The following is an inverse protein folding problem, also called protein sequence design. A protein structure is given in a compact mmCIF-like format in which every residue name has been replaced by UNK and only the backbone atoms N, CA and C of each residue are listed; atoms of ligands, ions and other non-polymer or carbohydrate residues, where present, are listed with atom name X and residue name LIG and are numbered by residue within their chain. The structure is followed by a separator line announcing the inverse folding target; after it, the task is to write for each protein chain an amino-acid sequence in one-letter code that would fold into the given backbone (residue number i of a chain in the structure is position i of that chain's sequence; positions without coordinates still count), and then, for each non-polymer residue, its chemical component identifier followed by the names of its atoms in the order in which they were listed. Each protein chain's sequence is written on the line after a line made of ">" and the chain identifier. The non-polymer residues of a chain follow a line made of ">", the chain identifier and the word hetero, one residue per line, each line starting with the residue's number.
data_IF_147095054680
#
_entry.id   IF_147095054680
#
_cell.length_a   1.000
_cell.length_b   1.000
_cell.length_c   1.000
_cell.angle_alpha   90.00
_cell.angle_beta   90.00
_cell.angle_gamma   90.00
#
_symmetry.space_group_name_H-M   'P 1'
#
loop_
_entity.id
_entity.type
_entity.pdbx_description
1 polymer ?
#
# COMPACT_ATOMS: atom_id res chain seq x y z
N UNK A 1 -6.22 11.23 10.75
CA UNK A 1 -5.30 10.29 10.32
C UNK A 1 -3.90 10.33 10.57
N UNK A 2 -3.27 11.28 9.58
CA UNK A 2 -1.36 11.58 9.64
C UNK A 2 -1.52 12.41 10.81
N UNK A 3 -2.34 13.79 11.00
CA UNK A 3 -2.22 14.42 12.24
C UNK A 3 -2.39 13.55 13.77
N UNK A 4 -2.72 12.65 13.68
CA UNK A 4 -2.90 11.47 14.81
C UNK A 4 -1.62 10.86 14.95
N UNK A 5 -1.01 9.92 13.93
CA UNK A 5 -0.21 9.18 13.72
C UNK A 5 1.34 9.85 13.76
N UNK A 6 1.33 11.11 13.18
CA UNK A 6 2.70 12.06 13.60
C UNK A 6 3.62 11.94 11.90
N UNK A 7 2.74 11.28 11.09
CA UNK A 7 3.96 10.55 10.06
C UNK A 7 2.39 10.11 8.78
N UNK A 8 3.51 10.48 7.76
CA UNK A 8 3.13 10.22 6.33
C UNK A 8 1.84 8.95 5.73
N UNK A 9 0.99 8.66 5.36
CA UNK A 9 0.48 7.36 5.22
C UNK A 9 0.01 7.27 3.44
N UNK A 10 0.28 5.45 3.19
CA UNK A 10 0.34 5.40 1.57
C UNK A 10 -1.03 4.67 1.77
N UNK A 11 -1.51 4.66 0.75
CA UNK A 11 -3.23 3.82 0.45
C UNK A 11 -2.87 2.81 -0.43
N UNK A 12 -3.26 1.97 0.12
CA UNK A 12 -3.47 0.44 -0.61
C UNK A 12 -5.22 0.18 -0.35
N UNK A 13 -5.34 -0.52 -1.76
CA UNK A 13 -6.75 -0.95 -1.98
C UNK A 13 -6.64 -2.68 -1.96
N UNK A 14 -7.64 -3.64 -1.80
CA UNK A 14 -8.19 -5.01 -1.84
C UNK A 14 -8.39 -5.47 -3.64
N UNK A 15 -8.49 -4.36 -4.61
CA UNK A 15 -8.50 -4.90 -5.92
C UNK A 15 -8.03 -3.89 -6.47
N UNK A 16 -8.14 -3.74 -7.56
CA UNK A 16 -7.43 -2.62 -9.13
C UNK A 16 -8.83 -1.75 -8.51
N UNK A 17 -9.87 -2.64 -9.13
CA UNK A 17 -11.27 -1.70 -9.50
C UNK A 17 -10.99 -0.49 -8.18
N UNK A 18 -11.25 -1.11 -7.24
CA UNK A 18 -11.21 0.03 -5.76
C UNK A 18 -10.46 0.74 -6.33
N UNK A 19 -8.88 0.38 -6.24
CA UNK A 19 -7.65 1.56 -6.43
C UNK A 19 -8.01 2.32 -7.37
N UNK A 20 -8.25 1.75 -8.28
CA UNK A 20 -8.78 3.14 -9.41
C UNK A 20 -10.08 3.90 -9.64
N UNK A 21 -11.06 3.30 -8.68
CA UNK A 21 -12.48 4.70 -8.23
C UNK A 21 -11.41 5.18 -7.27
N UNK A 22 -11.08 4.93 -6.06
CA UNK A 22 -10.25 5.70 -5.15
C UNK A 22 -9.55 6.71 -5.99
N UNK A 23 -8.60 6.51 -6.65
CA UNK A 23 -7.37 7.49 -7.05
C UNK A 23 -8.13 8.22 -8.27
N UNK A 24 -8.94 8.04 -8.67
CA UNK A 24 -10.09 9.07 -9.44
C UNK A 24 -10.83 9.80 -9.00
N UNK A 25 -10.99 9.65 -7.83
CA UNK A 25 -12.11 10.33 -6.94
C UNK A 25 -11.62 11.16 -5.46
N UNK A 26 -10.21 11.00 -5.38
CA UNK A 26 -9.20 11.27 -4.15
C UNK A 26 -9.10 12.90 -4.70
N UNK A 27 -9.20 14.03 -3.93
CA UNK A 27 -9.32 15.22 -4.38
C UNK A 27 -7.91 15.59 -3.82
N UNK A 28 -7.37 14.86 -3.08
CA UNK A 28 -5.79 15.78 -3.01
C UNK A 28 -4.76 13.93 -3.21
N UNK A 29 -4.62 14.17 -4.84
CA UNK A 29 -4.23 12.60 -5.40
C UNK A 29 -2.33 13.12 -4.62
N UNK A 30 -1.90 12.35 -4.07
CA UNK A 30 -0.44 12.13 -3.43
C UNK A 30 0.55 10.74 -4.46
N UNK A 31 1.42 10.97 -4.62
CA UNK A 31 1.77 10.00 -5.26
C UNK A 31 3.59 9.58 -4.70
N UNK A 32 4.16 8.99 -4.47
CA UNK A 32 5.32 8.59 -3.94
C UNK A 32 6.52 8.68 -4.98
N UNK A 33 6.27 9.40 -6.18
CA UNK A 33 7.13 9.12 -6.79
C UNK A 33 6.92 9.10 -8.45
N UNK A 34 7.55 9.14 -9.81
CA UNK A 34 7.15 9.29 -10.80
C UNK A 34 6.92 8.20 -11.34
N UNK A 35 5.27 8.17 -11.74
CA UNK A 35 4.65 7.21 -12.31
C UNK A 35 3.90 5.88 -11.03
N UNK A 36 4.01 6.15 -9.82
CA UNK A 36 3.14 5.67 -8.64
C UNK A 36 2.06 5.85 -8.99
N UNK A 37 1.46 5.21 -8.32
CA UNK A 37 -0.32 5.42 -8.49
C UNK A 37 -0.37 6.05 -6.89
N UNK A 38 -1.36 6.54 -6.97
CA UNK A 38 -1.63 7.55 -5.38
C UNK A 38 -2.59 6.31 -4.31
N UNK A 39 -3.06 5.59 -5.05
CA UNK A 39 -3.90 4.02 -4.04
C UNK A 39 -2.93 3.01 -5.13
N UNK A 40 -2.98 1.97 -4.48
CA UNK A 40 -1.85 0.95 -4.32
C UNK A 40 -2.36 -0.20 -4.67
N UNK A 41 -2.25 -1.14 -4.91
CA UNK A 41 -3.22 -2.50 -5.27
C UNK A 41 -2.48 -3.69 -4.82
N UNK A 42 -2.96 -4.57 -3.65
CA UNK A 42 -2.46 -5.29 -2.78
C UNK A 42 -1.22 -6.14 -3.48
N UNK A 43 0.04 -6.32 -3.14
CA UNK A 43 1.20 -7.36 -3.58
C UNK A 43 0.73 -8.81 -4.09
N UNK A 44 0.87 -8.93 -5.38
CA UNK A 44 0.21 -10.47 -5.80
C UNK A 44 1.37 -10.61 -7.13
N UNK A 45 1.69 -11.74 -7.32
CA UNK A 45 2.44 -12.09 -8.28
C UNK A 45 1.63 -12.26 -9.95
N UNK A 46 0.78 -12.33 -9.12
CA UNK A 46 -0.33 -12.49 -11.20
C UNK A 46 -0.01 -10.97 -11.86
N UNK A 47 0.33 -11.69 -13.20
CA UNK A 47 0.09 -10.36 -13.93
C UNK A 47 -1.45 -10.42 -14.62
N UNK A 48 -2.46 -9.66 -14.14
CA UNK A 48 -3.75 -9.79 -14.51
C UNK A 48 -3.99 -8.69 -15.28
N UNK A 49 -2.96 -7.65 -15.37
CA UNK A 49 -3.84 -6.44 -16.03
C UNK A 49 -2.88 -5.67 -16.40
N UNK A 50 -2.85 -4.06 -17.21
CA UNK A 50 -1.83 -3.78 -16.89
C UNK A 50 -1.70 -2.46 -15.73
N UNK A 51 -2.14 -2.65 -15.03
CA UNK A 51 -2.22 -2.44 -13.59
C UNK A 51 -0.95 -2.81 -12.64
N UNK A 52 -0.78 -3.92 -13.05
CA UNK A 52 0.29 -4.98 -12.72
C UNK A 52 1.99 -4.44 -12.66
N UNK A 53 1.92 -3.65 -14.34
CA UNK A 53 2.90 -2.59 -14.39
C UNK A 53 3.07 -1.50 -14.06
N UNK A 54 2.10 -0.87 -12.65
CA UNK A 54 2.40 0.01 -11.96
C UNK A 54 3.55 0.05 -10.78
N UNK A 55 4.43 0.80 -10.85
CA UNK A 55 5.01 1.12 -9.79
C UNK A 55 4.93 0.44 -8.73
N UNK A 56 4.95 -0.75 -7.74
CA UNK A 56 4.66 -1.35 -6.64
C UNK A 56 5.20 -0.94 -5.28
N UNK A 57 4.42 -0.82 -4.19
CA UNK A 57 4.97 -0.50 -2.62
C UNK A 57 5.99 -1.47 -1.93
N UNK A 58 6.08 -3.12 -2.88
CA UNK A 58 6.08 -4.04 -2.36
C UNK A 58 7.60 -4.21 -2.98
N UNK A 59 7.74 -3.25 -4.19
CA UNK A 59 9.36 -3.62 -5.15
C UNK A 59 10.51 -2.39 -4.51
N UNK A 60 11.57 -3.49 -5.05
CA UNK A 60 12.69 -2.70 -4.64
C UNK A 60 13.59 -2.39 -5.55
N UNK A 61 14.16 -1.17 -4.99
CA UNK A 61 14.94 0.01 -6.35
C UNK A 61 16.26 -0.20 -5.95
N UNK A 62 16.97 -0.18 -6.87
CA UNK A 62 18.81 0.26 -6.88
C UNK A 62 19.14 1.37 -5.55
N UNK A 63 20.02 0.68 -4.77
CA UNK A 63 20.73 1.83 -3.74
C UNK A 63 20.87 2.68 -4.42
N UNK A 64 20.99 3.97 -3.74
CA UNK A 64 21.87 5.06 -4.14
C UNK A 64 22.66 4.95 -4.34
N UNK A 65 23.86 5.28 -5.37
CA UNK A 65 25.20 4.96 -5.15
C UNK A 65 26.08 5.75 -3.87
N UNK A 66 25.48 6.58 -2.88
CA UNK A 66 25.97 7.38 -1.62
C UNK A 66 26.05 6.22 -0.95
N UNK A 67 25.19 5.30 -0.34
CA UNK A 67 24.97 4.42 0.76
C UNK A 67 26.69 3.94 0.80
N UNK A 68 27.45 4.28 1.76
CA UNK A 68 28.60 3.29 2.39
C UNK A 68 28.57 2.40 2.31
N UNK A 69 29.56 1.27 1.48
CA UNK A 69 28.85 -0.13 1.45
C UNK A 69 29.91 -0.39 2.88
N UNK A 70 29.26 -1.09 4.04
CA UNK A 70 30.19 -1.91 5.07
C UNK A 70 30.38 -2.78 4.94
N UNK A 71 31.76 -2.74 5.57
CA UNK A 71 32.80 -3.17 5.48
C UNK A 71 32.16 -5.09 5.50
N UNK A 72 31.90 -6.37 4.41
CA UNK A 72 31.54 -7.12 4.51
C UNK A 72 30.66 -7.45 3.48
N UNK A 73 30.10 -7.13 2.68
CA UNK A 73 29.12 -7.65 1.96
C UNK A 73 29.52 -8.02 0.76
N UNK A 74 29.24 -9.47 0.88
CA UNK A 74 29.41 -10.71 -0.38
C UNK A 74 28.46 -10.16 -1.37
N UNK A 75 28.96 -10.07 -2.31
CA UNK A 75 27.94 -9.58 -3.39
C UNK A 75 26.41 -10.45 -3.31
N UNK A 76 25.57 -10.35 -2.85
CA UNK A 76 24.22 -10.62 -3.10
C UNK A 76 23.38 -9.92 -4.12
N UNK A 77 22.53 -10.34 -5.18
CA UNK A 77 21.49 -9.31 -5.38
C UNK A 77 20.43 -8.27 -4.70
N UNK A 78 21.31 -8.21 -3.65
CA UNK A 78 20.41 -8.02 -2.64
C UNK A 78 20.47 -6.07 -2.20
N UNK A 79 21.42 -5.57 -3.11
CA UNK A 79 21.24 -4.35 -2.99
C UNK A 79 20.31 -3.09 -3.16
N UNK A 80 19.23 -3.71 -3.22
CA UNK A 80 17.57 -3.37 -3.34
C UNK A 80 17.11 -2.87 -2.20
N UNK A 81 16.56 -1.45 -1.87
CA UNK A 81 16.05 -0.45 -1.04
C UNK A 81 14.51 -0.80 -1.52
N UNK A 82 13.54 -1.25 -0.28
CA UNK A 82 12.22 -0.76 -0.43
C UNK A 82 11.86 0.59 -0.02
N UNK A 83 11.44 1.26 -0.78
CA UNK A 83 11.10 2.72 -0.60
C UNK A 83 10.11 2.71 0.60
N UNK A 84 8.97 1.93 1.11
CA UNK A 84 8.07 1.95 1.96
C UNK A 84 8.37 0.54 3.23
N UNK A 85 9.54 0.41 3.29
CA UNK A 85 9.81 -0.72 4.67
C UNK A 85 9.74 0.44 5.75
N UNK A 86 9.61 -0.22 6.77
CA UNK A 86 8.91 0.86 7.97
C UNK A 86 7.70 2.09 7.99
N UNK A 87 7.16 1.89 6.63
CA UNK A 87 5.88 2.90 6.91
C UNK A 87 4.91 2.28 7.31
N UNK A 88 4.01 2.90 7.31
CA UNK A 88 2.34 3.08 7.96
C UNK A 88 1.89 3.26 6.32
N UNK A 89 0.56 2.51 6.04
CA UNK A 89 -0.62 2.70 5.09
C UNK A 89 -1.86 2.72 5.96
N UNK A 90 -2.85 2.55 5.14
CA UNK A 90 -4.40 2.57 5.09
C UNK A 90 -4.90 1.32 4.00
N UNK A 91 -5.14 0.64 4.45
CA UNK A 91 -5.81 -0.75 4.03
C UNK A 91 -7.25 -0.46 3.57
N UNK A 92 -7.58 -0.22 2.49
CA UNK A 92 -9.19 0.07 2.50
C UNK A 92 -9.78 -0.98 1.57
N UNK A 93 -10.64 -1.80 2.04
CA UNK A 93 -11.24 -3.19 0.94
C UNK A 93 -12.97 -2.87 1.16
N UNK A 94 -13.28 -3.77 0.68
CA UNK A 94 -14.99 -3.62 0.35
C UNK A 94 -15.36 -4.15 1.91
N UNK A 95 -16.87 -3.44 2.01
CA UNK A 95 -17.09 -3.77 3.49
C UNK A 95 -18.03 -5.29 3.26
N UNK A 96 -17.70 -6.02 3.96
CA UNK A 96 -18.25 -8.01 3.50
C UNK A 96 -17.35 -9.06 3.87
N UNK A 97 -15.84 -8.18 3.42
CA UNK A 97 -14.61 -9.23 3.93
C UNK A 97 -14.36 -9.67 5.19
N UNK A 98 -14.52 -10.88 5.62
CA UNK A 98 -14.59 -10.97 7.04
C UNK A 98 -12.87 -9.88 7.68
N UNK A 99 -11.99 -10.57 6.83
CA UNK A 99 -10.43 -10.53 7.34
C UNK A 99 -9.61 -9.73 6.07
N UNK A 100 -8.47 -8.49 6.63
CA UNK A 100 -7.56 -7.92 5.63
C UNK A 100 -7.14 -9.42 4.82
N UNK A 101 -6.82 -9.04 3.47
CA UNK A 101 -5.87 -10.07 2.87
C UNK A 101 -4.96 -10.71 3.68
N UNK A 102 -4.54 -12.15 3.28
CA UNK A 102 -3.54 -12.66 3.92
C UNK A 102 -1.78 -11.97 3.66
N UNK A 103 -1.69 -11.12 2.80
CA UNK A 103 -0.67 -10.26 2.51
C UNK A 103 -0.16 -9.04 2.95
N UNK A 104 -1.61 -8.68 3.41
CA UNK A 104 -1.28 -6.91 4.38
C UNK A 104 -1.42 -7.90 5.43
N UNK A 105 -1.73 -8.74 6.44
CA UNK A 105 -1.97 -9.26 7.58
C UNK A 105 0.09 -9.73 7.94
N UNK A 106 0.91 -10.57 6.92
CA UNK A 106 1.61 -10.52 7.09
C UNK A 106 2.85 -9.48 7.23
N UNK A 107 3.05 -9.10 5.40
CA UNK A 107 3.72 -7.68 5.46
C UNK A 107 3.70 -6.37 6.52
N UNK A 108 2.70 -6.92 7.25
CA UNK A 108 2.71 -5.33 8.40
C UNK A 108 3.15 -5.87 9.99
N UNK A 109 3.01 -5.04 10.62
CA UNK A 109 3.74 -5.63 12.00
C UNK A 109 2.36 -5.70 13.21
N UNK A 110 1.43 -4.69 12.11
CA UNK A 110 0.01 -4.84 12.77
C UNK A 110 -0.73 -4.49 11.91
N UNK A 111 -2.23 -4.95 11.95
CA UNK A 111 -3.29 -4.33 11.27
C UNK A 111 -4.86 -4.05 12.04
N UNK A 112 -5.11 -3.01 12.08
CA UNK A 112 -5.43 -2.42 13.21
C UNK A 112 -7.11 -1.45 12.19
N UNK A 113 -8.46 -2.04 12.67
CA UNK A 113 -9.65 -1.51 11.94
C UNK A 113 -9.15 -0.35 12.81
N UNK A 114 -9.93 0.65 11.59
CA UNK A 114 -10.02 2.67 11.70
C UNK A 114 -11.34 2.98 11.34
N UNK A 115 -12.20 2.57 10.76
CA UNK A 115 -12.96 3.07 9.84
C UNK A 115 -13.75 2.55 9.14
N UNK A 116 -15.24 3.31 9.12
CA UNK A 116 -16.14 2.85 8.27
C UNK A 116 -16.33 3.59 6.75
N UNK A 117 -16.29 3.88 5.95
CA UNK A 117 -16.88 4.95 4.79
C UNK A 117 -17.97 4.42 3.91
N UNK A 118 -18.62 5.19 3.81
CA UNK A 118 -20.00 4.74 3.42
C UNK A 118 -20.09 5.97 2.28
N UNK A 119 -20.60 4.93 0.78
CA UNK A 119 -20.72 6.14 -0.33
C UNK A 119 -22.03 6.25 -0.40
N UNK A 120 -22.88 7.13 -0.40
CA UNK A 120 -24.24 7.02 -0.59
C UNK A 120 -24.86 8.26 -1.95
N UNK A 121 -25.99 8.05 -1.89
CA UNK A 121 -26.66 8.17 -3.44
C UNK A 121 -27.68 8.70 -3.17
N UNK A 122 -28.68 9.73 -3.32
CA UNK A 122 -29.62 9.45 -2.80
C UNK A 122 -30.53 9.20 -1.73
N UNK A 123 -29.20 9.59 -0.77
CA UNK A 123 -29.40 8.80 1.21
C UNK A 123 -29.44 7.79 1.27
N UNK A 124 -29.25 6.62 -0.25
CA UNK A 124 -28.87 5.39 -0.19
C UNK A 124 -27.80 4.92 -0.43
N UNK A 125 -27.39 4.19 0.96
CA UNK A 125 -25.95 3.32 0.94
C UNK A 125 -25.38 2.58 -0.77
N UNK A 126 -24.64 2.76 -1.26
CA UNK A 126 -24.62 1.95 -2.33
C UNK A 126 -23.40 1.27 -2.30
N UNK A 127 -22.41 1.85 -1.73
CA UNK A 127 -20.97 1.13 -1.50
C UNK A 127 -21.17 1.61 0.61
N UNK A 128 -20.19 0.00 0.88
CA UNK A 128 -19.08 0.43 2.04
C UNK A 128 -18.03 -0.50 2.04
N UNK A 129 -16.65 0.58 2.60
CA UNK A 129 -15.53 0.42 2.54
C UNK A 129 -15.37 0.23 4.08
N UNK A 130 -14.03 -0.64 4.09
CA UNK A 130 -13.78 -0.89 5.91
C UNK A 130 -12.14 -0.50 5.69
N UNK A 131 -11.44 0.21 6.44
CA UNK A 131 -10.27 0.79 6.69
C UNK A 131 -9.42 0.45 7.45
N UNK A 132 -8.53 0.33 7.30
CA UNK A 132 -7.76 -0.37 8.95
C UNK A 132 -6.34 0.68 8.49
N UNK A 133 -5.53 0.66 9.67
CA UNK A 133 -4.53 1.23 9.49
C UNK A 133 -3.23 0.09 9.85
N UNK A 134 -2.35 -0.05 9.02
CA UNK A 134 -1.77 -1.05 8.50
C UNK A 134 0.08 -0.15 9.13
N UNK A 135 0.74 -0.56 10.41
CA UNK A 135 2.21 -0.14 10.84
C UNK A 135 2.93 -0.78 10.47
N UNK A 136 4.18 0.02 10.00
CA UNK A 136 5.20 -0.57 9.80
C UNK A 136 5.61 -1.83 8.65
N UNK A 137 4.97 -1.54 7.98
CA UNK A 137 5.42 -2.00 6.56
C UNK A 137 6.80 -3.29 6.65
N UNK A 138 6.71 -4.44 6.44
CA UNK A 138 7.96 -5.28 6.46
C UNK A 138 7.79 -6.34 4.71
N UNK A 139 8.72 -6.01 4.24
CA UNK A 139 8.34 -7.16 2.75
C UNK A 139 8.51 -8.42 3.55
N UNK A 140 7.84 -9.55 2.26
CA UNK A 140 7.45 -10.15 2.57
C UNK A 140 8.50 -11.02 1.96
N UNK A 141 9.55 -12.15 2.62
CA UNK A 141 10.63 -13.02 1.96
C UNK A 141 9.99 -13.54 0.62
N UNK A 142 10.71 -13.40 -0.28
CA UNK A 142 10.65 -14.17 -1.77
C UNK A 142 10.88 -15.39 -1.96
#
# INVERSE_FOLDING_TARGET
>A
VEAQLGERVFLIADERDRASELSFYLKEKRVEGPGHPPVYIVESQDILNQFSFWPRYDEFVPAPRNTAAQEGDVYTEEDGVNAFEGRTAMFIQANGKAEPARNIRAAFQSVEPFATIEVRRFGRVIRSYVVHVCKNYRTLPL
#
